data_IF_829945169824
#
_entry.id   IF_829945169824
#
_cell.length_a   1.000
_cell.length_b   1.000
_cell.length_c   1.000
_cell.angle_alpha   90.00
_cell.angle_beta   90.00
_cell.angle_gamma   90.00
#
_symmetry.space_group_name_H-M   'P 1'
#
loop_
_entity.id
_entity.type
_entity.pdbx_description
1 polymer ?
#
# COMPACT_ATOMS: atom_id res chain seq x y z
N UNK A 1 3.92 -13.36 -1.89
CA UNK A 1 4.41 -13.23 -0.59
C UNK A 1 3.62 -12.86 0.30
N UNK A 2 3.29 -11.16 -0.04
CA UNK A 2 2.03 -10.53 0.82
C UNK A 2 0.70 -11.01 0.95
N UNK A 3 0.12 -11.69 -0.30
CA UNK A 3 -0.92 -12.52 -0.54
C UNK A 3 -1.06 -13.62 0.36
N UNK A 4 -0.35 -14.17 1.31
CA UNK A 4 -0.46 -15.17 1.91
C UNK A 4 -1.01 -14.46 3.56
N UNK A 5 -0.91 -12.94 3.46
CA UNK A 5 -1.38 -12.34 4.68
C UNK A 5 -2.32 -11.90 4.59
N UNK A 6 -3.03 -11.60 3.21
CA UNK A 6 -4.50 -10.49 3.15
C UNK A 6 -4.37 -9.90 2.02
N UNK A 7 -5.40 -9.67 1.46
CA UNK A 7 -5.60 -8.99 0.05
C UNK A 7 -4.53 -7.68 -0.79
N UNK A 8 -3.96 -8.57 -1.24
CA UNK A 8 -3.25 -7.92 -2.73
C UNK A 8 -3.96 -7.39 -3.74
N UNK A 9 -4.17 -6.17 -4.46
CA UNK A 9 -4.71 -5.51 -5.64
C UNK A 9 -2.82 -5.46 -6.28
N UNK A 10 -2.94 -5.52 -6.89
CA UNK A 10 -1.36 -4.60 -7.80
C UNK A 10 -2.07 -4.06 -8.86
N UNK A 11 -2.02 -2.52 -9.21
CA UNK A 11 -1.84 -1.66 -10.47
C UNK A 11 -3.28 -1.45 -9.92
N UNK A 12 -3.81 -1.25 -8.83
CA UNK A 12 -4.87 -0.48 -7.99
C UNK A 12 -5.23 0.96 -8.34
N UNK A 13 -6.15 0.97 -9.24
CA UNK A 13 -6.75 2.27 -10.08
C UNK A 13 -7.17 3.24 -8.62
N UNK A 14 -7.05 4.41 -9.40
CA UNK A 14 -7.09 5.40 -8.34
C UNK A 14 -8.37 6.41 -8.99
N UNK A 15 -9.43 6.90 -8.72
CA UNK A 15 -10.09 7.69 -9.34
C UNK A 15 -9.48 9.48 -9.06
N UNK A 16 -9.29 10.02 -9.88
CA UNK A 16 -8.88 11.25 -9.90
C UNK A 16 -7.83 11.98 -10.80
N UNK A 17 -7.35 11.31 -11.45
CA UNK A 17 -6.38 10.90 -12.99
C UNK A 17 -5.79 9.47 -12.86
N UNK A 18 -6.01 8.93 -14.41
CA UNK A 18 -4.97 7.91 -14.39
C UNK A 18 -3.67 7.61 -13.66
N UNK A 19 -3.82 7.38 -12.47
CA UNK A 19 -2.85 7.27 -11.35
C UNK A 19 -3.05 5.39 -11.02
N UNK A 20 -2.07 4.77 -10.84
CA UNK A 20 -2.15 3.42 -10.73
C UNK A 20 -1.41 3.19 -9.73
N UNK A 21 -2.10 2.72 -8.47
CA UNK A 21 -1.40 2.10 -6.91
C UNK A 21 -0.40 0.57 -7.13
N UNK A 22 0.99 1.01 -7.37
CA UNK A 22 1.96 -0.05 -7.61
C UNK A 22 1.26 -1.49 -6.58
N UNK A 23 1.00 -1.88 -5.33
CA UNK A 23 0.18 -2.42 -4.85
C UNK A 23 -0.25 -1.68 -3.58
N UNK A 24 -1.82 -2.43 -3.54
CA UNK A 24 -2.45 -1.91 -2.45
C UNK A 24 -2.55 -3.21 -1.43
N UNK A 25 -2.46 -3.18 0.13
CA UNK A 25 -2.40 -4.32 0.88
C UNK A 25 -3.60 -4.05 1.68
N UNK A 26 -4.52 -4.73 1.98
CA UNK A 26 -5.36 -5.11 3.04
C UNK A 26 -5.23 -6.36 4.25
N UNK A 27 -4.54 -6.17 5.12
CA UNK A 27 -4.65 -7.34 6.20
C UNK A 27 -5.93 -7.56 6.58
N UNK A 28 -5.87 -9.60 6.42
CA UNK A 28 -6.87 -10.15 6.70
C UNK A 28 -7.09 -10.83 8.30
N UNK A 29 -5.60 -10.93 9.08
CA UNK A 29 -5.84 -11.29 10.65
C UNK A 29 -4.48 -10.03 11.56
N UNK A 30 -4.73 -10.88 12.55
CA UNK A 30 -4.20 -9.80 13.56
C UNK A 30 -2.36 -10.03 13.02
N UNK A 31 -1.76 -9.45 12.87
CA UNK A 31 -0.47 -8.62 13.27
C UNK A 31 0.86 -9.31 13.47
N UNK A 32 0.86 -10.46 13.88
CA UNK A 32 1.98 -11.09 14.72
C UNK A 32 2.73 -12.04 13.67
N UNK A 33 2.04 -13.05 12.75
CA UNK A 33 2.32 -13.89 12.37
C UNK A 33 3.15 -13.21 10.54
N UNK A 34 2.83 -12.16 10.50
CA UNK A 34 3.27 -11.11 9.44
C UNK A 34 4.18 -10.48 9.74
N UNK A 35 4.11 -10.10 11.37
CA UNK A 35 5.81 -9.41 11.18
C UNK A 35 6.89 -10.45 11.75
N UNK A 36 6.45 -11.49 11.89
CA UNK A 36 8.34 -12.37 12.50
C UNK A 36 8.32 -13.03 10.87
N UNK A 37 7.36 -13.02 9.97
CA UNK A 37 7.95 -13.67 8.32
C UNK A 37 8.34 -13.14 7.66
N UNK A 38 7.50 -11.34 8.00
CA UNK A 38 8.37 -10.19 6.52
C UNK A 38 9.16 -9.12 7.57
N UNK A 39 9.31 -9.04 8.22
CA UNK A 39 10.23 -8.11 9.35
C UNK A 39 9.87 -6.88 9.11
N UNK A 40 10.52 -5.80 8.90
CA UNK A 40 10.41 -4.45 8.44
C UNK A 40 8.81 -4.32 7.21
N UNK A 41 8.95 -5.37 6.71
CA UNK A 41 7.46 -5.23 5.89
C UNK A 41 6.43 -5.73 6.47
N UNK A 42 6.57 -7.08 7.46
CA UNK A 42 4.93 -7.20 7.99
C UNK A 42 5.17 -6.22 9.30
N UNK A 43 5.93 -5.26 9.39
CA UNK A 43 5.59 -4.03 10.27
C UNK A 43 4.98 -2.96 9.85
N UNK A 44 5.37 -2.55 8.74
CA UNK A 44 4.89 -2.08 7.28
C UNK A 44 2.96 -2.38 6.88
N UNK A 45 2.75 -3.06 6.77
CA UNK A 45 1.89 -4.17 6.52
C UNK A 45 0.97 -4.38 7.72
N UNK A 46 0.68 -3.94 8.54
CA UNK A 46 -0.16 -3.86 9.70
C UNK A 46 -1.43 -3.35 9.84
N UNK A 47 -1.33 -2.88 9.02
CA UNK A 47 -3.15 -1.80 8.71
C UNK A 47 -2.94 -1.59 6.79
N UNK A 48 -3.82 -1.44 6.76
CA UNK A 48 -3.88 -0.92 5.12
C UNK A 48 -3.05 0.29 4.33
N UNK A 49 -2.20 -0.12 3.85
CA UNK A 49 -0.99 -0.45 3.17
C UNK A 49 -0.80 0.18 1.65
N UNK A 50 -0.46 1.70 1.39
CA UNK A 50 0.14 1.66 0.20
C UNK A 50 1.48 1.29 -0.50
N UNK A 51 2.10 0.55 -1.25
CA UNK A 51 3.69 0.31 -1.56
C UNK A 51 3.93 0.90 -2.92
N UNK A 52 5.02 1.72 -2.98
CA UNK A 52 5.08 2.43 -4.25
C UNK A 52 6.63 2.04 -4.13
N UNK A 53 7.48 1.31 -4.94
CA UNK A 53 8.73 0.87 -4.48
C UNK A 53 9.28 2.24 -6.05
N UNK A 54 10.31 2.98 -5.45
CA UNK A 54 11.02 3.52 -6.47
C UNK A 54 12.46 3.28 -6.82
N UNK A 55 12.95 3.20 -8.34
CA UNK A 55 14.12 2.80 -8.80
C UNK A 55 15.25 3.45 -8.23
N UNK A 56 14.50 4.46 -8.54
CA UNK A 56 15.63 6.35 -7.96
C UNK A 56 15.19 6.54 -6.62
N UNK A 57 16.01 7.33 -6.28
CA UNK A 57 15.87 8.30 -5.08
C UNK A 57 14.30 9.11 -4.80
N UNK A 58 13.60 9.08 -4.26
CA UNK A 58 12.35 9.50 -4.34
C UNK A 58 12.47 11.18 -3.97
N UNK A 59 11.78 11.75 -5.66
CA UNK A 59 11.57 13.27 -5.26
C UNK A 59 10.51 13.69 -4.76
N UNK A 60 10.32 14.87 -4.24
CA UNK A 60 9.34 15.68 -3.30
C UNK A 60 8.26 15.80 -4.53
N UNK A 61 8.07 15.96 -5.22
CA UNK A 61 6.37 15.44 -6.15
C UNK A 61 6.10 14.14 -6.14
N UNK A 62 7.22 12.97 -6.40
CA UNK A 62 6.46 11.81 -6.21
C UNK A 62 6.08 11.48 -4.52
N UNK A 63 6.65 11.87 -3.49
CA UNK A 63 5.98 11.31 -2.56
C UNK A 63 4.76 12.59 -2.54
N UNK A 64 4.77 14.02 -2.74
CA UNK A 64 3.28 14.48 -2.78
C UNK A 64 2.21 13.42 -3.84
N UNK A 65 2.67 13.04 -4.42
CA UNK A 65 1.96 12.12 -5.26
C UNK A 65 1.14 11.11 -4.39
N UNK A 66 2.40 10.35 -3.82
CA UNK A 66 2.20 9.07 -3.32
C UNK A 66 0.99 9.36 -1.73
N UNK A 67 1.11 10.72 -1.81
CA UNK A 67 0.34 11.00 -0.35
C UNK A 67 -0.76 11.62 -1.02
N UNK A 68 -1.14 12.17 -2.08
CA UNK A 68 -2.96 12.16 -2.69
C UNK A 68 -3.18 10.63 -3.07
N UNK A 69 -2.72 9.60 -3.50
CA UNK A 69 -2.82 7.90 -3.80
C UNK A 69 -3.14 7.99 -2.52
N UNK A 70 -2.87 8.10 -1.26
CA UNK A 70 -2.82 7.39 -0.02
C UNK A 70 -4.01 8.36 0.61
N UNK A 71 -4.84 9.52 0.32
CA UNK A 71 -5.92 9.58 0.50
C UNK A 71 -6.82 9.66 -0.10
N UNK A 72 -7.01 9.39 -1.53
CA UNK A 72 -7.74 8.81 -2.43
C UNK A 72 -8.33 7.34 -1.75
N UNK A 73 -7.69 6.86 -1.67
CA UNK A 73 -7.45 5.45 -1.49
C UNK A 73 -8.65 4.99 0.05
N UNK A 74 -8.13 6.38 1.02
CA UNK A 74 -8.63 6.25 1.92
C UNK A 74 -9.98 6.72 2.68
N UNK A 75 -10.21 6.99 1.61
CA UNK A 75 -11.55 7.90 0.77
C UNK A 75 -12.72 6.96 0.35
N UNK A 76 -12.21 5.98 -0.63
CA UNK A 76 -12.61 4.85 -1.30
C UNK A 76 -12.49 3.27 -0.29
N UNK A 77 -11.88 3.50 0.71
CA UNK A 77 -11.80 2.00 1.64
C UNK A 77 -12.89 2.80 2.68
N UNK A 78 -13.38 3.96 3.47
CA UNK A 78 -14.63 4.22 4.06
C UNK A 78 -15.51 4.30 3.90
N UNK A 79 -16.09 4.01 2.24
CA UNK A 79 -17.39 4.20 1.97
C UNK A 79 -17.44 2.37 1.92
#
# INVERSE_FOLDING_TARGET
>A
MLSLYGQVKPDQKVAGEKREIDVLFIPNTTSEIITQNLGLLGKLAQNDAIFEPFRNPVTINEICTCLLKALEVRESIQR
#
